data_IF_680110837806
#
_entry.id   IF_680110837806
#
_cell.length_a   1.000
_cell.length_b   1.000
_cell.length_c   1.000
_cell.angle_alpha   90.00
_cell.angle_beta   90.00
_cell.angle_gamma   90.00
#
_symmetry.space_group_name_H-M   'P 1'
#
loop_
_entity.id
_entity.type
_entity.pdbx_description
1 polymer ?
#
# COMPACT_ATOMS: atom_id res chain seq x y z
N UNK A 1 -4.77 -88.40 -8.74
CA UNK A 1 -4.60 -87.51 -9.84
C UNK A 1 -4.56 -86.46 -9.79
N UNK A 2 -4.08 -85.52 -9.61
CA UNK A 2 -3.31 -84.44 -9.30
C UNK A 2 -4.00 -83.24 -10.13
N UNK A 3 -4.50 -81.90 -9.68
CA UNK A 3 -4.77 -80.56 -10.55
C UNK A 3 -4.70 -79.51 -9.42
N UNK A 4 -3.72 -78.75 -9.11
CA UNK A 4 -3.13 -77.80 -8.68
C UNK A 4 -3.98 -76.58 -9.22
N UNK A 5 -4.21 -75.88 -8.63
CA UNK A 5 -5.51 -74.72 -9.00
C UNK A 5 -4.15 -73.23 -7.89
N UNK A 6 -3.76 -72.46 -9.23
CA UNK A 6 -2.95 -71.31 -8.61
C UNK A 6 -4.03 -69.88 -8.56
N UNK A 7 -3.81 -70.21 -7.33
CA UNK A 7 -4.34 -68.76 -6.90
C UNK A 7 -3.69 -67.25 -7.13
N UNK A 8 -3.56 -66.47 -8.00
CA UNK A 8 -3.02 -65.15 -8.40
C UNK A 8 -4.08 -64.25 -7.17
N UNK A 9 -2.88 -64.02 -5.92
CA UNK A 9 -3.18 -62.87 -5.33
C UNK A 9 -3.00 -61.28 -5.83
N UNK A 10 -4.08 -60.98 -6.64
CA UNK A 10 -4.11 -59.50 -6.75
C UNK A 10 -3.93 -58.22 -5.63
N UNK A 11 -2.47 -57.92 -5.78
CA UNK A 11 -2.43 -56.33 -4.83
C UNK A 11 -3.07 -55.60 -5.12
N UNK A 12 -4.25 -54.98 -4.87
CA UNK A 12 -4.67 -53.40 -5.07
C UNK A 12 -3.59 -52.67 -4.20
N UNK A 13 -2.55 -51.76 -4.59
CA UNK A 13 -2.41 -50.77 -4.47
C UNK A 13 -3.44 -49.81 -4.32
N UNK A 14 -4.38 -49.26 -3.07
CA UNK A 14 -4.98 -48.09 -3.12
C UNK A 14 -3.56 -46.85 -3.08
N UNK A 15 -3.55 -46.04 -3.91
CA UNK A 15 -3.48 -44.82 -4.32
C UNK A 15 -3.87 -43.91 -3.15
N UNK A 16 -3.19 -43.77 -2.08
CA UNK A 16 -3.83 -42.80 -1.32
C UNK A 16 -3.51 -41.22 -2.21
N UNK A 17 -4.44 -40.77 -2.91
CA UNK A 17 -4.36 -39.29 -3.55
C UNK A 17 -4.41 -38.56 -2.18
N UNK A 18 -2.96 -37.92 -1.67
CA UNK A 18 -3.39 -36.88 -0.71
C UNK A 18 -3.41 -35.67 -1.60
N UNK A 19 -5.46 -35.17 -1.35
CA UNK A 19 -5.80 -33.96 -2.00
C UNK A 19 -5.16 -32.64 -0.85
N UNK A 20 -4.26 -32.32 -1.30
CA UNK A 20 -3.48 -31.28 -0.53
C UNK A 20 -4.34 -29.93 -0.24
N UNK A 21 -5.13 -29.96 0.89
CA UNK A 21 -6.04 -28.89 1.14
C UNK A 21 -4.86 -27.77 1.68
N UNK A 22 -4.33 -26.81 0.22
CA UNK A 22 -3.62 -25.76 0.09
C UNK A 22 -4.96 -24.83 0.75
N UNK A 23 -5.03 -24.30 2.23
CA UNK A 23 -5.50 -23.36 2.75
C UNK A 23 -5.21 -21.94 2.01
N UNK A 24 -5.75 -22.32 0.71
CA UNK A 24 -4.97 -20.50 -0.32
C UNK A 24 -6.36 -19.62 0.19
N UNK A 25 -5.53 -18.83 1.68
CA UNK A 25 -6.26 -17.48 1.90
C UNK A 25 -6.47 -16.94 0.86
N UNK A 26 -7.85 -16.52 0.49
CA UNK A 26 -8.66 -15.61 -0.75
C UNK A 26 -7.82 -14.29 -0.43
N UNK A 27 -7.34 -14.21 -1.87
CA UNK A 27 -6.66 -12.54 -1.98
C UNK A 27 -7.07 -11.50 -2.82
N UNK A 28 -6.64 -10.25 -2.44
CA UNK A 28 -7.27 -9.42 -3.85
C UNK A 28 -6.02 -8.70 -4.28
N UNK A 29 -6.48 -7.72 -4.85
CA UNK A 29 -5.58 -6.41 -4.92
C UNK A 29 -5.55 -5.33 -4.56
N UNK A 30 -4.26 -4.93 -3.66
CA UNK A 30 -4.53 -3.06 -3.73
C UNK A 30 -3.62 -2.76 -4.21
N UNK A 31 -4.20 -1.52 -4.96
CA UNK A 31 -3.11 -0.37 -5.56
C UNK A 31 -3.22 0.92 -4.87
N UNK A 32 -1.97 1.37 -4.97
CA UNK A 32 -1.96 2.75 -4.15
C UNK A 32 -2.09 3.51 -5.07
N UNK A 33 -2.30 4.73 -5.25
CA UNK A 33 -2.61 5.92 -5.71
C UNK A 33 -1.70 6.90 -5.36
N UNK A 34 -1.24 8.09 -5.40
CA UNK A 34 -0.86 9.51 -5.12
C UNK A 34 -1.87 10.29 -5.72
N UNK A 35 -2.14 11.28 -5.63
CA UNK A 35 -2.68 12.15 -5.99
C UNK A 35 -2.38 13.96 -4.90
N UNK A 36 -2.55 14.98 -5.45
CA UNK A 36 -1.82 16.28 -4.99
C UNK A 36 -3.26 17.16 -5.20
N UNK A 37 -3.63 17.50 -4.36
CA UNK A 37 -4.44 19.37 -4.14
C UNK A 37 -3.60 20.69 -4.35
N UNK A 38 -5.08 20.83 -5.01
CA UNK A 38 -4.61 22.55 -5.22
C UNK A 38 -4.26 22.93 -3.67
N UNK A 39 -3.17 23.34 -3.75
CA UNK A 39 -3.01 24.10 -2.27
C UNK A 39 -1.55 25.02 -2.60
N UNK A 40 -0.24 24.86 -1.73
CA UNK A 40 1.07 25.31 -2.05
C UNK A 40 1.57 24.65 -2.91
N UNK A 41 1.49 23.57 -3.44
CA UNK A 41 1.86 22.95 -4.71
C UNK A 41 2.14 23.96 -5.97
N UNK A 42 1.13 24.99 -5.73
CA UNK A 42 1.57 26.10 -7.14
C UNK A 42 2.44 27.15 -6.56
N UNK A 43 3.30 27.06 -5.64
CA UNK A 43 4.68 27.88 -5.43
C UNK A 43 6.02 27.10 -5.91
N UNK A 44 5.59 25.62 -6.35
CA UNK A 44 6.74 24.49 -7.07
C UNK A 44 6.80 24.89 -8.66
N UNK A 45 7.90 24.20 -9.32
CA UNK A 45 7.75 23.91 -10.21
C UNK A 45 8.05 22.16 -10.96
N UNK A 46 8.89 21.80 -9.52
CA UNK A 46 8.66 20.15 -9.32
C UNK A 46 8.88 20.15 -8.04
N UNK A 47 8.39 19.22 -7.63
CA UNK A 47 8.14 18.93 -6.21
C UNK A 47 7.99 17.03 -5.88
N UNK A 48 9.33 16.37 -6.45
CA UNK A 48 9.43 15.00 -6.47
C UNK A 48 9.56 14.55 -4.98
N UNK A 49 8.51 13.43 -5.15
CA UNK A 49 8.29 13.09 -3.54
C UNK A 49 8.97 11.28 -3.92
N UNK A 50 9.72 10.70 -3.43
CA UNK A 50 9.91 9.30 -3.19
C UNK A 50 9.63 8.25 -2.32
N UNK A 51 8.71 7.16 -2.70
CA UNK A 51 8.36 6.14 -1.64
C UNK A 51 9.28 4.87 -1.52
N UNK A 52 9.22 5.06 -0.34
CA UNK A 52 10.82 3.56 -0.10
C UNK A 52 9.64 2.48 0.61
N UNK A 53 8.74 2.60 0.86
CA UNK A 53 8.00 1.56 1.26
C UNK A 53 6.29 1.79 1.30
N UNK A 54 5.64 1.27 1.73
CA UNK A 54 3.86 0.73 1.88
C UNK A 54 3.72 -0.26 3.29
N UNK A 55 2.97 0.46 3.96
CA UNK A 55 2.24 -0.34 5.09
C UNK A 55 1.32 -0.31 5.30
N UNK A 56 0.33 -1.38 5.93
CA UNK A 56 -0.68 -1.46 6.00
C UNK A 56 -1.17 -2.08 7.19
N UNK A 57 -2.29 -1.96 8.03
CA UNK A 57 -2.44 -2.14 9.36
C UNK A 57 -3.73 -3.35 9.13
N UNK A 58 -4.43 -4.75 9.27
CA UNK A 58 -5.22 -5.46 9.45
C UNK A 58 -6.22 -5.12 10.66
N UNK A 59 -7.91 -4.63 10.43
CA UNK A 59 -8.20 -3.84 11.43
C UNK A 59 -8.63 -4.63 12.47
N UNK A 60 -8.24 -6.15 12.33
CA UNK A 60 -8.15 -7.32 13.28
C UNK A 60 -6.87 -6.84 14.02
N UNK A 61 -5.93 -6.52 14.07
CA UNK A 61 -5.10 -6.69 15.20
C UNK A 61 -5.43 -4.81 15.63
N UNK A 62 -6.00 -4.39 15.30
CA UNK A 62 -6.54 -3.14 15.88
C UNK A 62 -7.09 -3.27 17.50
N UNK A 63 -6.93 -4.79 18.08
CA UNK A 63 -7.27 -4.89 19.79
C UNK A 63 -6.73 -4.67 21.01
N UNK A 64 -6.31 -3.42 20.90
CA UNK A 64 -5.36 -3.14 21.96
C UNK A 64 -5.12 -1.39 22.53
N UNK A 65 -5.72 -1.25 23.56
CA UNK A 65 -5.50 0.25 24.28
C UNK A 65 -4.24 0.35 24.28
N UNK A 66 -3.31 1.18 24.04
CA UNK A 66 -2.21 1.80 23.57
C UNK A 66 -0.84 1.46 22.66
N UNK A 67 -0.52 2.06 21.86
CA UNK A 67 0.55 2.26 20.75
C UNK A 67 0.60 0.81 20.59
N UNK A 68 -0.38 0.84 19.24
CA UNK A 68 -0.48 -0.48 18.52
C UNK A 68 0.77 -0.76 17.74
N UNK A 69 1.66 -1.34 18.57
CA UNK A 69 2.51 -2.29 17.50
C UNK A 69 2.21 -3.55 17.20
N UNK A 70 0.98 -3.78 16.62
CA UNK A 70 0.32 -4.57 15.70
C UNK A 70 1.14 -4.90 14.68
N UNK A 71 0.87 -6.35 14.05
CA UNK A 71 1.67 -6.71 13.05
C UNK A 71 1.41 -6.18 11.81
N UNK A 72 1.74 -4.40 11.69
CA UNK A 72 2.19 -4.00 10.75
C UNK A 72 2.25 -5.00 8.94
N UNK A 73 1.80 -5.05 8.07
CA UNK A 73 2.49 -5.99 6.94
C UNK A 73 2.98 -4.78 6.26
N UNK A 74 4.36 -4.71 5.73
CA UNK A 74 5.49 -4.32 5.13
C UNK A 74 6.02 -3.90 4.39
N UNK A 75 5.64 -3.37 3.04
CA UNK A 75 6.30 -3.89 1.86
C UNK A 75 7.06 -2.79 1.36
N UNK A 76 8.46 -3.51 0.31
CA UNK A 76 9.41 -2.10 0.08
C UNK A 76 8.63 -2.07 -1.00
N UNK A 77 9.09 -0.29 -1.64
CA UNK A 77 8.98 0.30 -2.76
C UNK A 77 10.58 0.39 -3.59
N UNK A 78 10.31 0.32 -4.74
CA UNK A 78 11.76 0.46 -5.26
C UNK A 78 12.09 1.85 -5.38
N UNK A 79 11.55 2.80 -4.32
CA UNK A 79 12.26 4.19 -4.43
C UNK A 79 11.39 4.85 -5.82
N UNK A 80 9.90 4.66 -6.01
CA UNK A 80 9.74 5.26 -6.48
C UNK A 80 8.90 6.67 -6.78
N UNK A 81 9.62 7.35 -7.71
CA UNK A 81 9.13 8.80 -7.72
C UNK A 81 8.15 9.45 -8.24
N UNK A 82 7.48 10.59 -7.65
CA UNK A 82 6.68 10.92 -8.23
C UNK A 82 6.51 12.34 -8.29
N UNK A 83 6.22 13.14 -8.69
CA UNK A 83 6.21 14.26 -9.01
C UNK A 83 4.56 15.11 -8.50
N UNK A 84 4.81 15.74 -7.37
CA UNK A 84 3.46 16.14 -7.02
C UNK A 84 2.73 17.32 -7.89
N UNK A 85 3.61 18.16 -8.81
CA UNK A 85 2.92 18.97 -9.64
C UNK A 85 2.33 18.89 -10.80
N UNK A 86 2.62 17.21 -11.18
CA UNK A 86 1.83 16.46 -12.35
C UNK A 86 0.93 16.27 -12.34
N UNK A 87 0.36 16.08 -10.88
CA UNK A 87 -1.08 15.55 -10.38
C UNK A 87 -1.89 15.85 -9.96
N UNK A 88 -1.60 17.46 -10.34
CA UNK A 88 -2.70 18.21 -10.13
C UNK A 88 -4.52 18.26 -10.50
N UNK A 89 -5.86 18.27 -10.00
CA UNK A 89 -6.37 17.81 -10.59
C UNK A 89 -7.19 16.21 -10.57
N UNK A 90 -7.79 16.14 -11.56
CA UNK A 90 -8.30 14.41 -11.21
C UNK A 90 -7.04 13.51 -11.52
N UNK A 91 -5.79 14.08 -11.48
CA UNK A 91 -4.90 13.06 -11.71
C UNK A 91 -4.41 12.30 -10.99
N UNK A 92 -4.09 10.75 -10.72
CA UNK A 92 -3.56 10.40 -9.59
C UNK A 92 -2.10 9.28 -10.49
N UNK A 93 -1.07 9.07 -9.48
CA UNK A 93 0.17 8.37 -9.91
C UNK A 93 0.48 7.11 -9.42
N UNK A 94 0.02 6.04 -9.87
CA UNK A 94 0.41 4.67 -9.10
C UNK A 94 1.77 4.70 -8.66
N UNK A 95 1.54 4.67 -7.35
CA UNK A 95 2.56 3.91 -6.57
C UNK A 95 3.15 2.46 -5.89
N UNK A 96 2.63 1.60 -6.51
CA UNK A 96 2.53 -0.04 -6.20
C UNK A 96 1.58 -0.35 -6.47
N UNK A 97 1.27 -1.94 -6.43
CA UNK A 97 0.65 -2.65 -6.08
C UNK A 97 0.85 -3.93 -5.79
N UNK A 98 0.12 -4.63 -4.46
CA UNK A 98 0.23 -5.46 -3.31
C UNK A 98 -0.76 -6.39 -3.83
N UNK A 99 -0.77 -7.85 -3.84
CA UNK A 99 -1.45 -8.91 -3.73
C UNK A 99 -1.71 -8.47 -1.53
N UNK A 100 -3.16 -8.80 -1.06
CA UNK A 100 -3.31 -9.01 0.13
C UNK A 100 -4.16 -9.91 0.21
N UNK A 101 -4.22 -10.22 1.74
CA UNK A 101 -5.39 -11.22 2.06
C UNK A 101 -6.78 -10.32 2.64
N UNK A 102 -8.11 -10.99 2.01
CA UNK A 102 -9.25 -10.34 2.18
C UNK A 102 -9.50 -10.06 3.58
N UNK A 103 -10.40 -9.23 3.51
CA UNK A 103 -10.47 -8.36 5.22
C UNK A 103 -10.49 -7.09 5.04
N UNK A 104 -10.69 -6.32 6.29
CA UNK A 104 -10.49 -4.89 6.65
C UNK A 104 -9.25 -4.41 6.95
N UNK A 105 -9.10 -3.23 6.89
CA UNK A 105 -7.63 -2.82 6.60
C UNK A 105 -8.10 -1.60 7.65
N UNK A 106 -6.92 -0.98 8.72
CA UNK A 106 -7.58 -0.05 9.48
C UNK A 106 -6.86 1.57 9.14
N UNK A 107 -5.71 1.39 8.24
CA UNK A 107 -4.96 2.63 7.97
C UNK A 107 -3.92 1.81 6.89
N UNK A 108 -3.16 2.76 5.92
CA UNK A 108 -2.54 2.70 5.36
C UNK A 108 -1.21 4.07 5.78
N UNK A 109 -0.42 3.90 5.49
CA UNK A 109 0.96 4.66 5.57
C UNK A 109 2.27 4.67 3.90
N UNK A 110 2.59 5.62 3.99
CA UNK A 110 3.33 5.56 2.91
C UNK A 110 5.11 6.41 3.63
N UNK A 111 6.10 5.71 3.26
CA UNK A 111 7.08 5.71 3.59
C UNK A 111 8.18 7.06 2.59
N UNK A 112 8.60 7.99 3.09
CA UNK A 112 9.16 8.51 2.29
C UNK A 112 10.73 8.93 2.46
N UNK A 113 11.16 8.41 1.62
CA UNK A 113 12.95 8.54 1.21
C UNK A 113 13.39 9.70 1.21
N UNK A 114 12.56 10.75 0.22
CA UNK A 114 13.46 12.15 -0.39
C UNK A 114 12.27 12.62 -1.04
N UNK A 115 12.29 14.29 -0.47
CA UNK A 115 11.98 15.21 -0.99
C UNK A 115 12.70 16.23 -2.06
N UNK A 116 12.57 16.33 -3.73
CA UNK A 116 13.30 17.00 -3.98
C UNK A 116 12.27 18.04 -4.52
N UNK A 117 12.14 19.63 -4.03
CA UNK A 117 11.48 20.41 -4.60
C UNK A 117 12.04 21.81 -5.11
N UNK A 118 11.44 21.87 -5.80
CA UNK A 118 12.27 23.84 -6.54
C UNK A 118 10.78 24.20 -6.90
N UNK A 119 11.15 25.79 -6.53
CA UNK A 119 9.81 27.21 -6.11
C UNK A 119 10.02 26.98 -7.82
N UNK A 120 8.77 28.39 -7.81
CA UNK A 120 8.75 28.88 -8.93
C UNK A 120 9.91 30.16 -9.33
N UNK A 121 10.90 30.97 -8.59
CA UNK A 121 11.79 31.10 -8.75
C UNK A 121 13.04 30.77 -8.79
N UNK A 122 13.10 29.49 -9.15
CA UNK A 122 14.23 28.25 -9.27
C UNK A 122 14.81 28.40 -7.70
N UNK A 123 14.72 28.89 -7.04
CA UNK A 123 14.93 28.14 -5.47
C UNK A 123 14.81 26.61 -5.23
N UNK A 124 15.64 26.16 -4.24
CA UNK A 124 15.31 24.61 -3.67
C UNK A 124 14.73 25.16 -2.55
N UNK A 125 13.85 24.18 -2.37
CA UNK A 125 12.38 24.39 -1.60
C UNK A 125 13.04 23.22 -0.57
N UNK A 126 12.93 23.78 0.87
CA UNK A 126 13.16 22.40 1.94
C UNK A 126 11.52 21.70 2.20
N UNK A 127 11.45 20.48 1.64
CA UNK A 127 10.78 19.95 2.22
C UNK A 127 10.96 18.84 3.31
N UNK A 128 10.02 19.11 4.44
CA UNK A 128 10.21 17.48 5.08
C UNK A 128 8.91 17.16 5.41
N UNK A 129 8.89 15.74 6.19
CA UNK A 129 7.89 15.46 6.16
C UNK A 129 7.53 15.40 8.07
N UNK A 130 6.04 14.93 8.53
CA UNK A 130 6.20 14.70 10.26
C UNK A 130 6.89 13.91 11.26
N UNK A 131 7.92 14.24 11.49
CA UNK A 131 8.68 13.39 12.36
C UNK A 131 9.85 12.25 10.70
N UNK A 132 10.40 11.25 11.84
CA UNK A 132 10.82 10.20 10.65
C UNK A 132 9.95 8.94 10.04
N UNK A 133 8.54 9.39 10.76
CA UNK A 133 7.79 8.11 10.47
C UNK A 133 6.80 8.65 9.21
N UNK A 134 6.45 7.16 8.31
CA UNK A 134 5.79 7.42 7.35
C UNK A 134 4.77 7.56 7.57
N UNK A 135 4.22 8.20 6.75
CA UNK A 135 2.77 9.48 6.21
C UNK A 135 1.70 8.51 6.56
N UNK A 136 0.94 8.76 7.66
CA UNK A 136 -0.36 7.56 7.47
C UNK A 136 -1.45 8.56 7.58
N UNK A 137 -2.53 7.94 6.64
CA UNK A 137 -3.31 7.82 6.10
C UNK A 137 -4.49 6.88 6.83
N UNK A 138 -5.36 7.73 7.72
CA UNK A 138 -6.04 7.25 8.79
C UNK A 138 -7.23 6.75 8.36
N UNK A 139 -7.39 6.42 6.89
CA UNK A 139 -8.87 5.81 6.11
C UNK A 139 -8.87 4.18 6.10
N UNK A 140 -9.73 4.05 6.45
CA UNK A 140 -10.24 2.45 6.47
C UNK A 140 -10.73 1.81 4.82
N UNK A 141 -10.12 0.38 5.11
CA UNK A 141 -10.37 -0.17 3.77
C UNK A 141 -10.47 -1.98 3.84
N UNK A 142 -11.41 -2.49 2.45
CA UNK A 142 -11.93 -3.54 2.52
C UNK A 142 -10.71 -3.80 1.43
N UNK A 143 -10.15 -5.24 1.58
CA UNK A 143 -9.46 -6.22 0.33
C UNK A 143 -10.43 -7.69 0.24
N UNK A 144 -10.96 -7.27 -1.22
CA UNK A 144 -12.31 -8.23 -1.98
C UNK A 144 -11.44 -9.38 -2.48
N UNK A 145 -11.98 -10.39 -2.52
CA UNK A 145 -11.44 -11.53 -3.24
C UNK A 145 -11.70 -11.26 -4.83
N UNK A 146 -10.52 -11.38 -5.29
CA UNK A 146 -10.39 -11.47 -6.69
C UNK A 146 -10.80 -9.85 -7.33
N UNK A 147 -11.25 -8.97 -6.40
CA UNK A 147 -10.91 -7.50 -6.90
C UNK A 147 -9.73 -6.84 -6.30
N UNK A 148 -9.85 -5.76 -6.81
CA UNK A 148 -8.97 -4.54 -7.34
C UNK A 148 -9.54 -3.41 -6.06
N UNK A 149 -8.79 -3.16 -5.09
CA UNK A 149 -9.27 -1.75 -4.34
C UNK A 149 -8.09 -0.83 -4.51
N UNK A 150 -8.74 0.54 -4.93
CA UNK A 150 -8.24 1.02 -5.59
C UNK A 150 -7.69 2.30 -4.31
N UNK A 151 -6.69 2.73 -3.47
CA UNK A 151 -6.89 3.20 -2.17
C UNK A 151 -5.87 4.71 -3.33
N UNK A 152 -6.32 5.97 -3.44
CA UNK A 152 -6.04 7.28 -3.55
C UNK A 152 -5.49 8.01 -2.44
N UNK A 153 -3.66 8.38 -1.87
CA UNK A 153 -3.80 8.63 -1.04
C UNK A 153 -3.10 10.62 -1.48
N UNK A 154 -3.50 11.22 -0.66
CA UNK A 154 -3.90 12.57 -0.98
C UNK A 154 -2.24 13.67 -0.53
N UNK A 155 -1.56 14.20 -0.84
CA UNK A 155 -0.58 14.75 -0.23
C UNK A 155 -0.89 16.57 -0.35
N UNK A 156 -0.31 17.38 0.33
CA UNK A 156 -0.11 18.45 0.41
C UNK A 156 0.57 19.47 1.06
N UNK A 157 2.07 19.95 0.49
CA UNK A 157 3.18 20.61 1.22
C UNK A 157 2.05 21.85 1.76
N UNK A 158 2.34 21.83 2.84
CA UNK A 158 2.12 23.08 3.80
C UNK A 158 3.16 24.35 3.84
N UNK A 159 3.34 25.59 3.75
CA UNK A 159 4.08 26.47 4.47
C UNK A 159 4.19 26.38 5.99
N UNK A 160 5.78 26.25 6.20
CA UNK A 160 6.10 26.54 7.48
C UNK A 160 6.61 27.77 7.66
N UNK A 161 7.01 28.07 8.84
CA UNK A 161 7.17 29.13 9.78
C UNK A 161 8.13 30.06 8.93
N UNK A 162 9.59 29.50 8.15
CA UNK A 162 10.46 30.37 7.49
C UNK A 162 9.93 29.73 5.72
N UNK A 163 10.37 31.77 5.50
CA UNK A 163 10.29 31.20 3.62
C UNK A 163 11.50 30.51 3.33
N UNK A 164 10.54 29.28 2.19
CA UNK A 164 11.50 28.07 1.42
C UNK A 164 11.41 27.12 2.40
N UNK A 165 10.55 27.34 3.39
CA UNK A 165 10.17 25.35 4.04
C UNK A 165 8.98 25.17 3.92
N UNK A 166 8.62 23.91 4.10
CA UNK A 166 7.29 23.04 3.48
C UNK A 166 7.55 22.12 4.27
N UNK A 167 6.68 21.94 4.56
CA UNK A 167 6.03 20.29 5.52
C UNK A 167 5.05 19.30 4.60
N UNK A 168 5.26 18.40 3.88
CA UNK A 168 4.27 17.27 3.18
C UNK A 168 3.36 16.39 4.26
N UNK A 169 2.42 17.06 4.46
CA UNK A 169 0.85 16.39 5.02
C UNK A 169 0.16 15.56 4.20
N UNK A 170 -0.37 14.07 4.83
CA UNK A 170 -1.46 13.37 4.36
C UNK A 170 -2.77 14.32 4.80
N UNK A 171 -3.49 14.36 3.29
CA UNK A 171 -4.80 15.11 3.75
C UNK A 171 -5.91 13.82 3.50
N UNK A 172 -6.16 13.58 4.70
CA UNK A 172 -7.63 12.41 4.82
C UNK A 172 -8.94 12.73 4.42
N UNK A 173 -8.97 14.17 4.41
CA UNK A 173 -10.16 14.46 3.77
C UNK A 173 -10.42 14.20 2.15
N UNK A 174 -9.48 14.11 1.96
CA UNK A 174 -9.21 13.77 0.18
C UNK A 174 -8.58 12.30 -0.18
N UNK A 175 -8.29 11.93 0.80
CA UNK A 175 -7.98 10.36 0.62
C UNK A 175 -9.43 9.02 0.14
N UNK A 176 -9.54 8.83 -1.07
CA UNK A 176 -10.20 7.70 -1.36
C UNK A 176 -10.26 6.33 -1.81
N UNK A 177 -11.11 5.56 -1.56
CA UNK A 177 -11.00 3.98 -1.86
C UNK A 177 -12.19 4.13 -2.83
N UNK A 178 -11.75 3.33 -3.64
CA UNK A 178 -13.04 2.62 -5.12
C UNK A 178 -12.19 1.32 -5.42
N UNK A 179 -13.44 0.45 -5.77
CA UNK A 179 -13.20 -1.37 -5.97
C UNK A 179 -13.33 -1.32 -7.51
N UNK A 180 -12.93 -2.19 -7.74
CA UNK A 180 -13.32 -2.30 -8.98
C UNK A 180 -13.18 -3.54 -9.84
#
# INVERSE_FOLDING_TARGET
>A
MNRRAFLRSGVAVAGVSVAGCGSDTPTGTLATYVSDRPGAIGDFTACVVSLSELRVLPADETTGTEEHTGSELVFKLDDIAVNLVELTGATAALAGERKLAVGEYAYLKLGVSSVEATLDDGETAMVSTPGDAALKFDHPFEIRAGERTRFTADFAPVPGSDRGRYLLRPVASETTVSYE
#
